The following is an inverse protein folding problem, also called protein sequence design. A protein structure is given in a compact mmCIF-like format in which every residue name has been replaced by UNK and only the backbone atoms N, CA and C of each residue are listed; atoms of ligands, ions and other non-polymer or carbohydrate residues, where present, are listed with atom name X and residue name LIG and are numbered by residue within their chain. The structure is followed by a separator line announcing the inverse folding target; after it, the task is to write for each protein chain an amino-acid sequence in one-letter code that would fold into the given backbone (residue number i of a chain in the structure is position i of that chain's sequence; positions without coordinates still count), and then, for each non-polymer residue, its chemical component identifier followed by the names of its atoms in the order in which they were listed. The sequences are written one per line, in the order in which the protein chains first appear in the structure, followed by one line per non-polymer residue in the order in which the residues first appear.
data_IF_505808764373
#
_entry.id   IF_505808764373
#
_cell.length_a   1.000
_cell.length_b   1.000
_cell.length_c   1.000
_cell.angle_alpha   90.00
_cell.angle_beta   90.00
_cell.angle_gamma   90.00
#
_symmetry.space_group_name_H-M   'P 1'
#
loop_
_entity.id
_entity.type
_entity.pdbx_description
1 polymer ?
#
# COMPACT_ATOMS: atom_id res chain seq x y z
N UNK A 1 -0.65 4.81 -35.51
CA UNK A 1 -1.10 4.50 -34.18
C UNK A 1 -0.47 3.29 -33.48
N UNK A 2 -0.74 2.42 -32.57
CA UNK A 2 0.07 1.38 -31.74
C UNK A 2 1.39 0.99 -31.94
N UNK A 3 2.25 1.32 -30.76
CA UNK A 3 2.79 0.13 -30.21
C UNK A 3 3.61 0.58 -29.18
N UNK A 4 3.08 -0.68 -27.97
CA UNK A 4 4.50 -1.06 -27.01
C UNK A 4 4.02 -1.90 -26.40
N UNK A 5 4.37 -3.41 -26.96
CA UNK A 5 3.93 -4.68 -26.87
C UNK A 5 4.64 -4.87 -25.14
N UNK A 6 4.30 -5.71 -24.34
CA UNK A 6 5.06 -6.49 -23.29
C UNK A 6 3.95 -7.81 -23.03
N UNK A 7 4.55 -8.95 -23.89
CA UNK A 7 4.25 -10.14 -23.54
C UNK A 7 5.68 -10.55 -22.71
N UNK A 8 5.51 -10.04 -21.13
CA UNK A 8 6.40 -10.38 -19.75
C UNK A 8 6.37 -12.06 -19.56
N UNK A 9 6.85 -12.76 -19.97
CA UNK A 9 7.15 -14.33 -19.67
C UNK A 9 8.08 -14.20 -18.04
N UNK A 10 7.51 -14.59 -17.47
CA UNK A 10 8.37 -14.84 -15.84
C UNK A 10 8.27 -15.67 -15.57
N UNK A 11 9.35 -16.03 -15.66
CA UNK A 11 9.59 -17.80 -14.99
C UNK A 11 9.30 -17.98 -12.94
N UNK A 12 8.84 -18.98 -12.57
CA UNK A 12 8.72 -18.81 -11.15
C UNK A 12 10.16 -19.14 -9.85
N UNK A 13 11.25 -18.35 -9.95
CA UNK A 13 11.91 -18.26 -9.43
C UNK A 13 11.99 -17.12 -8.37
N UNK A 14 11.04 -17.33 -7.14
CA UNK A 14 11.64 -17.16 -5.72
C UNK A 14 11.65 -15.43 -5.34
N UNK A 15 10.30 -15.05 -4.94
CA UNK A 15 10.70 -13.80 -4.20
C UNK A 15 9.39 -12.69 -5.13
N UNK A 16 8.81 -12.45 -4.52
CA UNK A 16 7.11 -11.84 -4.22
C UNK A 16 7.33 -10.51 -4.79
N UNK A 17 7.33 -10.47 -6.19
CA UNK A 17 6.92 -8.95 -6.59
C UNK A 17 5.66 -9.09 -6.82
N UNK A 18 5.05 -8.87 -5.45
CA UNK A 18 3.43 -7.99 -5.32
C UNK A 18 3.21 -7.06 -6.52
N UNK A 19 3.16 -7.76 -7.60
CA UNK A 19 2.31 -6.91 -9.05
C UNK A 19 1.12 -6.16 -8.16
N UNK A 20 1.08 -5.01 -7.10
CA UNK A 20 0.25 -4.17 -6.86
C UNK A 20 -0.23 -3.26 -8.45
N UNK A 21 -1.26 -3.90 -9.36
CA UNK A 21 -1.69 -2.82 -10.10
C UNK A 21 -1.73 -1.34 -9.77
N UNK A 22 -1.19 -0.45 -10.57
CA UNK A 22 -0.77 0.95 -10.70
C UNK A 22 -1.86 1.16 -10.40
N UNK A 23 -2.32 2.13 -9.12
CA UNK A 23 -3.39 2.56 -8.56
C UNK A 23 -3.45 3.98 -9.42
N UNK A 24 -2.46 4.22 -9.91
CA UNK A 24 -2.74 5.44 -11.45
C UNK A 24 -3.73 4.82 -12.11
N UNK A 25 -4.26 3.74 -12.67
CA UNK A 25 -4.91 3.39 -13.85
C UNK A 25 -6.65 3.67 -13.11
N UNK A 26 -6.41 3.48 -11.53
CA UNK A 26 -8.06 3.61 -10.90
C UNK A 26 -7.89 4.58 -10.19
N UNK A 27 -8.95 5.84 -10.26
CA UNK A 27 -9.45 6.72 -9.48
C UNK A 27 -10.23 5.87 -7.84
N UNK A 28 -10.20 4.29 -7.62
CA UNK A 28 -10.36 4.03 -6.61
C UNK A 28 -9.53 3.90 -5.39
N UNK A 29 -10.56 4.27 -3.66
CA UNK A 29 -10.62 3.96 -3.09
C UNK A 29 -9.26 3.17 -2.53
N UNK A 30 -8.44 3.72 -1.79
CA UNK A 30 -7.34 2.68 -1.32
C UNK A 30 -8.23 1.72 0.07
N UNK A 31 -8.19 0.13 -0.40
CA UNK A 31 -8.84 -0.59 0.84
C UNK A 31 -7.90 -1.51 1.23
N UNK A 32 -8.19 -1.87 2.74
CA UNK A 32 -6.81 -3.25 2.89
C UNK A 32 -6.12 -3.93 2.49
N UNK A 33 -6.84 -4.49 1.23
CA UNK A 33 -6.01 -4.77 -0.03
C UNK A 33 -5.29 -4.72 -0.86
N UNK A 34 -5.11 -3.46 -0.91
CA UNK A 34 -4.13 -2.15 -1.21
C UNK A 34 -2.86 -2.46 -0.38
N UNK A 35 -2.80 -2.98 0.46
CA UNK A 35 -2.19 -3.14 1.40
C UNK A 35 -0.95 -3.79 1.95
N UNK A 36 -0.02 -4.18 1.35
CA UNK A 36 0.96 -5.51 1.98
C UNK A 36 1.17 -5.24 3.20
N UNK A 37 0.98 -7.00 4.27
CA UNK A 37 1.35 -6.63 5.68
C UNK A 37 2.78 -7.80 5.49
N UNK A 38 3.27 -7.23 5.86
CA UNK A 38 5.27 -7.84 6.20
C UNK A 38 5.20 -8.42 7.75
N UNK A 39 4.78 -9.88 7.61
CA UNK A 39 5.10 -10.64 9.38
C UNK A 39 6.21 -10.51 9.56
N UNK A 40 7.18 -10.40 9.42
CA UNK A 40 8.74 -10.07 9.65
C UNK A 40 8.90 -8.91 10.37
N UNK A 41 8.43 -7.85 9.90
CA UNK A 41 8.65 -6.40 11.43
C UNK A 41 7.42 -5.89 11.56
N UNK A 42 6.05 -7.20 11.40
CA UNK A 42 4.94 -6.43 12.15
C UNK A 42 4.40 -5.24 11.44
N UNK A 43 4.56 -4.75 9.81
CA UNK A 43 4.29 -3.88 9.43
C UNK A 43 3.40 -4.04 8.16
N UNK A 44 3.02 -2.88 7.46
CA UNK A 44 1.84 -2.70 6.42
C UNK A 44 2.86 -1.65 5.24
N UNK A 45 2.71 -2.29 4.12
CA UNK A 45 3.06 -1.14 3.08
C UNK A 45 2.21 -0.95 2.29
N UNK A 46 2.39 0.75 2.11
CA UNK A 46 0.96 1.11 1.66
C UNK A 46 1.60 1.40 -0.13
N UNK A 47 0.58 1.15 -0.60
CA UNK A 47 0.97 1.71 -2.17
C UNK A 47 1.32 3.09 -2.71
N UNK A 48 1.25 4.11 -1.82
CA UNK A 48 2.20 4.86 -2.43
C UNK A 48 3.69 5.33 -1.55
N UNK A 49 4.20 3.67 -1.22
CA UNK A 49 5.43 3.31 -1.20
C UNK A 49 5.87 3.64 0.32
N UNK A 50 4.97 3.89 1.10
CA UNK A 50 4.74 3.86 2.88
C UNK A 50 4.92 2.72 3.75
N UNK A 51 5.81 2.56 4.52
CA UNK A 51 5.58 1.31 5.61
C UNK A 51 4.73 2.15 6.89
N UNK A 52 3.39 1.59 7.50
CA UNK A 52 2.45 1.73 8.56
C UNK A 52 3.25 0.74 9.48
N UNK A 53 3.83 1.45 10.53
CA UNK A 53 4.48 0.81 11.91
C UNK A 53 3.29 0.79 12.70
N UNK A 54 3.61 0.07 13.96
CA UNK A 54 2.54 0.00 15.06
C UNK A 54 3.10 1.42 16.04
N UNK A 55 2.59 2.22 15.96
CA UNK A 55 2.53 3.56 16.88
C UNK A 55 2.17 3.21 18.15
N UNK A 56 0.95 2.82 18.48
CA UNK A 56 0.14 2.59 19.82
C UNK A 56 -0.34 1.61 19.97
N UNK A 57 -1.21 0.57 20.92
CA UNK A 57 -1.68 -0.41 20.87
C UNK A 57 -3.06 0.69 21.57
N UNK A 58 -4.51 -0.08 21.30
CA UNK A 58 -5.30 0.79 21.86
C UNK A 58 -5.46 -0.07 23.51
N UNK A 59 -6.68 0.39 23.88
CA UNK A 59 -7.42 -0.14 24.96
C UNK A 59 -7.62 -1.75 25.56
N UNK A 60 -7.82 -2.29 23.82
CA UNK A 60 -8.35 -3.41 23.72
C UNK A 60 -7.44 -4.10 23.63
N UNK A 61 -6.14 -3.36 23.16
CA UNK A 61 -4.77 -5.00 22.81
C UNK A 61 -4.56 -4.68 21.48
N UNK A 62 -5.26 -4.02 20.69
CA UNK A 62 -5.23 -4.17 19.24
C UNK A 62 -3.90 -2.92 18.74
N UNK A 63 -3.34 -3.56 17.88
CA UNK A 63 -2.17 -2.61 17.38
C UNK A 63 -2.77 -1.64 16.59
N UNK A 64 -2.30 -0.25 16.49
CA UNK A 64 -2.76 0.62 15.60
C UNK A 64 -1.42 1.11 14.88
N UNK A 65 -2.04 0.55 13.61
CA UNK A 65 -0.67 1.06 12.29
C UNK A 65 -0.79 2.35 11.98
N UNK A 66 0.28 3.06 11.88
CA UNK A 66 0.31 4.84 11.54
C UNK A 66 1.20 4.69 10.46
N UNK A 67 1.34 5.65 9.53
CA UNK A 67 2.34 5.57 8.05
C UNK A 67 2.60 7.00 8.91
N UNK A 68 4.11 7.55 8.33
CA UNK A 68 4.63 8.97 8.62
C UNK A 68 3.55 10.00 7.97
N UNK A 69 3.17 10.91 8.72
CA UNK A 69 2.30 12.18 8.38
C UNK A 69 2.93 12.86 7.50
N UNK A 70 4.23 13.21 6.84
CA UNK A 70 5.20 13.83 6.65
C UNK A 70 5.04 13.27 5.53
N UNK A 71 5.23 12.31 5.00
CA UNK A 71 5.36 11.19 3.98
C UNK A 71 4.03 11.37 3.15
N UNK A 72 2.61 11.01 4.29
CA UNK A 72 1.51 10.97 3.63
C UNK A 72 0.96 12.25 3.39
N UNK A 73 1.11 13.19 3.96
CA UNK A 73 1.23 15.02 3.16
C UNK A 73 1.40 15.09 1.94
N UNK A 74 2.82 14.47 1.61
CA UNK A 74 2.67 14.02 0.04
C UNK A 74 2.50 13.05 -0.71
N UNK A 75 1.55 12.35 -0.43
CA UNK A 75 1.22 11.25 -1.33
C UNK A 75 0.15 11.86 -1.78
N UNK A 76 0.25 11.42 -3.13
CA UNK A 76 -1.01 11.93 -4.24
C UNK A 76 -2.48 11.05 -3.59
N UNK A 77 -1.66 9.90 -2.99
CA UNK A 77 -3.10 9.42 -2.82
C UNK A 77 -4.20 9.35 -1.49
N UNK A 78 -3.21 10.30 -0.33
CA UNK A 78 -3.38 10.59 0.89
C UNK A 78 -5.18 11.31 1.15
N UNK A 79 -5.75 12.16 -0.23
CA UNK A 79 -7.50 12.70 0.08
C UNK A 79 -8.41 11.31 -0.39
N UNK A 80 -7.25 10.02 -0.10
CA UNK A 80 -8.24 8.41 -1.12
C UNK A 80 -7.97 7.67 0.30
N UNK A 81 -7.05 7.99 0.71
CA UNK A 81 -6.77 6.96 2.03
C UNK A 81 -7.11 7.39 3.15
N UNK A 82 -7.27 8.44 3.82
CA UNK A 82 -8.10 9.11 4.80
C UNK A 82 -9.07 9.70 4.81
N UNK A 83 -10.09 9.54 3.84
CA UNK A 83 -11.34 9.34 3.75
C UNK A 83 -11.99 8.58 4.16
N UNK A 84 -12.01 7.76 5.68
CA UNK A 84 -12.85 6.80 6.29
C UNK A 84 -12.97 7.35 7.47
N UNK A 85 -13.36 8.85 7.76
CA UNK A 85 -13.77 9.40 9.13
C UNK A 85 -15.10 10.17 7.88
N UNK A 86 -16.47 9.25 7.98
CA UNK A 86 -16.92 10.62 8.73
C UNK A 86 -18.20 9.66 9.57
#
# INVERSE_FOLDING_TARGET
MEQQSVDAYLAPGKGETTQLSPLDACERKLVKADFSYHETDDTYTCPGGQTLSVVRRNAEGQKVYQGQAAVCAECPYFKRCCQSQK
#
